data_IF_207134595843
#
_entry.id   IF_207134595843
#
_cell.length_a   1.000
_cell.length_b   1.000
_cell.length_c   1.000
_cell.angle_alpha   90.00
_cell.angle_beta   90.00
_cell.angle_gamma   90.00
#
_symmetry.space_group_name_H-M   'P 1'
#
loop_
_entity.id
_entity.type
_entity.pdbx_description
1 polymer ?
#
# COMPACT_ATOMS: atom_id res chain seq x y z
N UNK A 1 24.34 -34.49 -12.82
CA UNK A 1 23.78 -33.94 -14.70
C UNK A 1 22.15 -33.65 -13.88
N UNK A 2 21.45 -32.54 -13.29
CA UNK A 2 20.45 -32.03 -12.84
C UNK A 2 19.67 -31.24 -13.62
N UNK A 3 18.76 -31.73 -14.33
CA UNK A 3 17.75 -30.94 -15.80
C UNK A 3 17.19 -29.83 -14.88
N UNK A 4 17.98 -28.43 -15.12
CA UNK A 4 17.46 -26.98 -14.40
C UNK A 4 16.54 -27.14 -16.06
N UNK A 5 14.83 -27.48 -15.32
CA UNK A 5 13.94 -26.73 -16.68
C UNK A 5 14.42 -25.76 -16.97
N UNK A 6 14.08 -24.94 -18.05
CA UNK A 6 14.36 -23.72 -18.40
C UNK A 6 12.68 -23.00 -18.61
N UNK A 7 12.46 -23.04 -17.29
CA UNK A 7 10.93 -22.34 -16.66
C UNK A 7 11.45 -20.29 -16.37
N UNK A 8 12.11 -20.49 -17.04
CA UNK A 8 12.72 -18.85 -16.79
C UNK A 8 12.10 -17.94 -16.91
N UNK A 9 11.47 -17.75 -18.26
CA UNK A 9 10.85 -16.73 -18.65
C UNK A 9 9.38 -16.29 -17.98
N UNK A 10 9.00 -17.51 -17.19
CA UNK A 10 7.63 -17.17 -16.89
C UNK A 10 7.89 -16.94 -15.34
N UNK A 11 9.07 -17.09 -14.39
CA UNK A 11 9.14 -16.58 -13.35
C UNK A 11 9.33 -15.36 -13.39
N UNK A 12 10.24 -15.07 -14.71
CA UNK A 12 10.91 -13.25 -14.92
C UNK A 12 9.81 -12.69 -15.34
N UNK A 13 8.56 -13.08 -15.97
CA UNK A 13 7.51 -12.60 -16.31
C UNK A 13 6.32 -11.94 -14.74
N UNK A 14 6.26 -13.05 -13.78
CA UNK A 14 5.80 -12.60 -12.56
C UNK A 14 6.19 -12.05 -11.98
N UNK A 15 7.91 -11.80 -11.87
CA UNK A 15 8.42 -11.24 -10.61
C UNK A 15 8.71 -9.87 -11.25
N UNK A 16 8.73 -9.53 -12.34
CA UNK A 16 8.89 -8.30 -13.16
C UNK A 16 7.91 -7.22 -12.22
N UNK A 17 6.69 -7.02 -11.83
CA UNK A 17 5.80 -6.03 -11.56
C UNK A 17 6.61 -6.14 -9.95
N UNK A 18 7.27 -6.80 -9.41
CA UNK A 18 7.60 -7.21 -8.20
C UNK A 18 8.75 -5.91 -8.47
N UNK A 19 9.87 -6.15 -8.89
CA UNK A 19 11.08 -5.68 -9.02
C UNK A 19 11.22 -4.35 -9.56
N UNK A 20 10.01 -4.00 -10.57
CA UNK A 20 9.19 -2.55 -11.10
C UNK A 20 8.83 -1.92 -9.87
N UNK A 21 8.37 -2.19 -8.76
CA UNK A 21 8.20 -1.55 -7.46
C UNK A 21 9.04 -1.41 -6.48
N UNK A 22 9.93 -2.29 -6.36
CA UNK A 22 10.59 -2.46 -5.05
C UNK A 22 12.36 -1.42 -5.62
N UNK A 23 12.50 -1.75 -6.88
CA UNK A 23 13.58 -0.98 -7.55
C UNK A 23 13.34 0.47 -7.82
N UNK A 24 12.13 0.87 -7.83
CA UNK A 24 11.51 2.14 -7.87
C UNK A 24 11.46 3.06 -6.63
N UNK A 25 11.27 1.79 -5.58
CA UNK A 25 11.02 2.62 -3.94
C UNK A 25 12.33 2.88 -3.62
N UNK A 26 13.51 1.77 -4.00
CA UNK A 26 14.89 2.23 -3.85
C UNK A 26 15.54 2.91 -4.65
N UNK A 27 15.43 4.29 -5.48
CA UNK A 27 15.91 5.12 -5.99
C UNK A 27 17.32 5.21 -6.20
N UNK A 28 18.11 5.45 -6.67
CA UNK A 28 17.89 4.98 -8.54
C UNK A 28 17.64 3.57 -8.75
N UNK A 29 16.83 3.55 -9.89
CA UNK A 29 16.22 2.36 -10.45
C UNK A 29 17.26 2.21 -11.30
N UNK A 30 18.01 0.98 -10.53
CA UNK A 30 18.87 -0.01 -11.08
C UNK A 30 19.38 -1.77 -10.71
N UNK A 31 18.54 -2.24 -10.44
CA UNK A 31 18.21 -3.54 -10.21
C UNK A 31 17.47 -4.29 -10.94
N UNK A 32 16.50 -3.46 -11.31
CA UNK A 32 14.97 -3.75 -12.42
C UNK A 32 14.89 -5.63 -12.89
N UNK A 33 16.50 -5.96 -13.29
CA UNK A 33 16.70 -7.29 -14.01
C UNK A 33 17.52 -7.85 -12.67
N UNK A 34 18.18 -7.40 -11.82
CA UNK A 34 18.40 -8.32 -10.72
C UNK A 34 17.69 -9.85 -9.90
N UNK A 35 17.30 -10.84 -9.89
CA UNK A 35 17.13 -11.82 -9.34
C UNK A 35 16.93 -11.81 -8.00
N UNK A 36 15.44 -11.78 -7.63
CA UNK A 36 14.64 -11.59 -6.67
C UNK A 36 14.90 -12.69 -5.55
N UNK A 37 15.46 -12.59 -4.40
CA UNK A 37 15.38 -13.80 -3.05
C UNK A 37 14.30 -14.20 -3.17
N UNK A 38 14.45 -15.56 -2.66
CA UNK A 38 13.24 -15.92 -2.22
C UNK A 38 12.58 -15.33 -0.75
N UNK A 39 12.67 -14.91 0.15
CA UNK A 39 12.63 -13.94 1.35
C UNK A 39 11.59 -12.80 0.64
N UNK A 40 12.49 -12.27 -0.39
CA UNK A 40 11.77 -10.45 -1.19
C UNK A 40 10.84 -11.01 -2.19
N UNK A 41 10.47 -12.51 -2.74
CA UNK A 41 9.43 -13.09 -3.22
C UNK A 41 8.22 -13.27 -2.46
N UNK A 42 8.45 -14.06 -1.13
CA UNK A 42 7.60 -14.51 0.08
C UNK A 42 6.69 -13.04 0.41
N UNK A 43 7.89 -12.14 0.90
CA UNK A 43 7.02 -11.15 1.63
C UNK A 43 7.10 -9.90 0.18
N UNK A 44 7.28 -9.98 -1.06
CA UNK A 44 6.17 -9.59 -2.00
C UNK A 44 4.76 -9.85 -2.34
N UNK A 45 4.37 -11.34 -2.03
CA UNK A 45 3.42 -11.82 -2.16
C UNK A 45 2.40 -11.46 -1.06
N UNK A 46 2.97 -11.79 0.17
CA UNK A 46 2.04 -11.35 1.20
C UNK A 46 1.97 -9.90 0.81
N UNK A 47 2.58 -8.98 0.56
CA UNK A 47 2.50 -7.38 0.97
C UNK A 47 1.41 -6.80 -0.08
N UNK A 48 1.41 -7.91 -1.37
CA UNK A 48 0.20 -7.41 -2.49
C UNK A 48 -0.78 -7.73 -1.96
N UNK A 49 -0.98 -9.29 -1.44
CA UNK A 49 -2.42 -9.48 -1.21
C UNK A 49 -2.87 -8.86 0.01
N UNK A 50 -1.82 -8.47 1.19
CA UNK A 50 -2.66 -7.79 2.25
C UNK A 50 -3.28 -6.06 1.45
N UNK A 51 -2.25 -5.17 0.37
CA UNK A 51 -2.15 -4.23 0.24
C UNK A 51 -3.76 -4.37 -0.76
N UNK A 52 -4.17 -5.18 -1.42
CA UNK A 52 -5.30 -5.76 -2.13
C UNK A 52 -6.34 -5.88 -1.35
N UNK A 53 -6.47 -6.46 -0.22
CA UNK A 53 -7.64 -6.32 0.63
C UNK A 53 -7.67 -5.21 1.32
N UNK A 54 -7.06 -4.09 1.81
CA UNK A 54 -6.46 -2.97 1.99
C UNK A 54 -7.60 -1.60 0.97
N UNK A 55 -7.37 -2.13 -0.37
CA UNK A 55 -8.30 -1.15 -1.42
C UNK A 55 -9.40 -1.98 -1.79
N UNK A 56 -9.81 -3.15 -1.35
CA UNK A 56 -10.99 -3.61 -1.32
C UNK A 56 -11.88 -3.08 -0.01
N UNK A 57 -11.16 -2.88 1.00
CA UNK A 57 -12.10 -2.37 2.10
C UNK A 57 -12.15 -0.75 2.46
N UNK A 58 -10.90 -0.01 1.80
CA UNK A 58 -10.94 1.00 1.28
C UNK A 58 -12.36 1.82 -0.03
N UNK A 59 -12.58 0.73 -0.77
CA UNK A 59 -13.35 1.11 -1.78
C UNK A 59 -14.77 0.88 -1.24
N UNK A 60 -14.80 -0.67 -0.18
CA UNK A 60 -16.41 -1.19 -0.14
C UNK A 60 -16.56 -0.28 1.18
N UNK A 61 -15.87 0.13 2.06
CA UNK A 61 -16.25 0.38 3.05
C UNK A 61 -16.38 2.07 3.56
N UNK A 62 -14.87 2.50 3.16
CA UNK A 62 -14.42 3.51 3.44
C UNK A 62 -15.20 4.68 2.59
N UNK A 63 -15.25 4.09 0.80
CA UNK A 63 -16.08 5.02 -0.02
C UNK A 63 -17.23 5.23 0.37
N UNK A 64 -18.33 4.34 0.92
CA UNK A 64 -19.27 4.98 1.14
C UNK A 64 -19.30 5.45 2.47
N UNK A 65 -18.73 5.03 3.46
CA UNK A 65 -18.68 5.92 4.76
C UNK A 65 -18.59 7.43 4.61
N UNK A 66 -17.48 7.56 3.14
CA UNK A 66 -17.26 8.99 2.80
C UNK A 66 -18.44 9.55 2.05
N UNK A 67 -19.55 8.88 1.69
CA UNK A 67 -20.59 9.69 0.71
C UNK A 67 -21.70 10.12 1.92
N UNK A 68 -21.23 9.51 2.92
CA UNK A 68 -22.86 8.93 3.96
C UNK A 68 -22.37 9.88 5.60
N UNK A 69 -20.78 10.28 5.35
CA UNK A 69 -20.62 11.19 6.38
C UNK A 69 -20.69 10.46 7.64
N UNK A 70 -20.53 9.16 7.84
CA UNK A 70 -20.37 8.47 8.86
C UNK A 70 -18.34 8.79 9.13
N UNK A 71 -18.27 9.44 10.22
CA UNK A 71 -17.13 10.05 10.92
C UNK A 71 -16.14 8.96 11.82
N UNK A 72 -17.10 8.10 12.24
CA UNK A 72 -16.05 7.37 13.51
C UNK A 72 -15.30 6.14 12.33
N UNK A 73 -15.92 6.26 11.19
CA UNK A 73 -15.07 5.14 10.30
C UNK A 73 -13.92 5.82 9.31
N UNK A 74 -14.24 6.99 8.97
CA UNK A 74 -13.57 8.06 8.03
C UNK A 74 -12.87 8.19 9.29
N UNK A 75 -12.66 8.61 10.54
CA UNK A 75 -11.31 9.03 11.44
C UNK A 75 -10.28 8.10 11.95
N UNK A 76 -11.35 6.49 11.89
CA UNK A 76 -10.43 5.77 11.63
C UNK A 76 -9.55 5.42 11.23
N UNK A 77 -9.97 5.21 9.54
CA UNK A 77 -8.96 5.03 8.40
C UNK A 77 -7.65 6.21 8.37
N UNK A 78 -8.42 7.44 8.35
CA UNK A 78 -6.82 8.66 8.63
C UNK A 78 -5.74 8.11 9.57
N UNK A 79 -6.65 7.41 11.21
CA UNK A 79 -5.29 7.19 11.98
C UNK A 79 -4.40 5.68 11.24
N UNK A 80 -5.37 4.70 10.48
CA UNK A 80 -4.70 3.64 10.02
C UNK A 80 -3.85 3.76 9.34
N UNK A 81 -4.52 4.98 7.93
CA UNK A 81 -3.44 5.47 6.83
C UNK A 81 -2.02 5.77 7.47
N UNK A 82 -2.41 7.10 8.90
CA UNK A 82 -1.03 7.59 9.57
C UNK A 82 -0.51 6.34 10.12
N UNK A 83 -0.65 5.65 10.96
CA UNK A 83 0.13 4.70 12.02
C UNK A 83 0.86 3.73 10.80
N UNK A 84 0.05 3.25 9.40
CA UNK A 84 0.85 2.68 8.74
C UNK A 84 2.01 3.28 7.88
N UNK A 85 1.59 4.64 7.52
CA UNK A 85 3.00 5.42 7.06
C UNK A 85 4.36 5.83 7.99
N UNK A 86 4.15 5.77 9.57
CA UNK A 86 5.12 6.10 10.22
C UNK A 86 5.66 4.45 10.42
N UNK A 87 5.02 3.32 10.31
CA UNK A 87 5.74 2.32 10.53
C UNK A 87 6.64 1.99 9.11
N UNK A 88 5.94 2.00 8.04
CA UNK A 88 6.74 2.17 7.01
C UNK A 88 7.91 2.80 6.80
N UNK A 89 7.80 4.06 6.69
CA UNK A 89 9.00 5.19 6.91
C UNK A 89 9.49 4.65 7.60
N UNK A 90 9.71 4.12 8.81
CA UNK A 90 10.52 3.76 10.02
C UNK A 90 11.08 2.39 9.30
N UNK A 91 10.90 1.52 8.73
CA UNK A 91 11.49 0.47 8.31
C UNK A 91 12.01 0.22 6.88
N UNK A 92 11.49 1.83 6.16
CA UNK A 92 11.80 2.15 4.91
C UNK A 92 13.22 2.86 5.24
N UNK A 93 13.24 3.53 6.23
CA UNK A 93 14.65 4.70 6.59
C UNK A 93 16.18 3.06 7.32
N UNK A 94 15.23 2.43 8.09
CA UNK A 94 16.22 1.73 8.67
C UNK A 94 16.83 0.38 8.24
N UNK A 95 15.94 0.07 6.46
CA UNK A 95 16.55 -0.97 5.31
C UNK A 95 17.55 -0.10 4.54
N UNK A 96 17.68 1.07 5.23
CA UNK A 96 18.22 2.14 3.67
C UNK A 96 17.28 2.60 2.41
N UNK A 97 16.47 2.55 2.52
CA UNK A 97 15.44 2.56 1.90
C UNK A 97 14.74 3.90 1.53
N UNK A 98 15.44 5.08 1.91
CA UNK A 98 14.71 6.56 2.27
C UNK A 98 13.85 7.38 1.56
N UNK A 99 14.50 6.51 0.13
CA UNK A 99 13.27 7.10 -1.25
C UNK A 99 11.94 6.44 -0.95
N UNK A 100 11.74 5.48 -0.28
CA UNK A 100 10.40 4.67 -0.20
C UNK A 100 9.63 5.77 0.30
N UNK A 101 9.76 6.86 1.38
CA UNK A 101 9.03 7.93 2.32
C UNK A 101 8.48 8.99 1.51
N UNK A 102 9.69 9.26 0.23
CA UNK A 102 8.77 10.14 -0.71
C UNK A 102 7.90 9.86 -1.47
N UNK A 103 7.95 8.22 -2.06
CA UNK A 103 6.81 8.00 -2.41
C UNK A 103 5.45 7.52 -1.71
N UNK A 104 5.16 7.31 -0.67
CA UNK A 104 4.19 7.01 0.66
C UNK A 104 4.09 8.23 0.79
N UNK A 105 4.77 9.23 0.60
CA UNK A 105 3.88 10.54 1.25
C UNK A 105 3.12 11.51 -0.21
N UNK A 106 3.36 10.77 -1.16
CA UNK A 106 2.26 10.96 -2.52
C UNK A 106 1.49 10.00 -2.53
N UNK A 107 1.32 9.01 -2.05
CA UNK A 107 0.44 7.87 -1.75
C UNK A 107 -0.60 8.56 -0.92
N UNK A 108 -0.29 9.22 0.68
CA UNK A 108 -0.66 9.08 1.61
C UNK A 108 -1.24 10.75 1.21
N UNK A 109 -0.86 11.48 0.92
CA UNK A 109 -1.45 12.66 0.42
C UNK A 109 -2.74 12.33 -0.55
N UNK A 110 -2.95 11.64 -1.60
CA UNK A 110 -3.94 11.11 -2.85
C UNK A 110 -4.96 10.23 -1.73
N UNK A 111 -4.68 9.42 -0.46
CA UNK A 111 -5.50 9.23 0.11
C UNK A 111 -6.26 9.95 1.54
N UNK A 112 -5.34 10.82 1.86
CA UNK A 112 -5.93 11.69 2.72
C UNK A 112 -6.76 12.66 2.44
N UNK A 113 -6.22 13.67 1.19
CA UNK A 113 -7.21 14.78 0.87
C UNK A 113 -8.56 14.16 0.63
N UNK A 114 -8.94 13.40 -0.06
CA UNK A 114 -10.49 12.85 0.11
C UNK A 114 -10.97 12.75 1.60
N UNK A 115 -10.27 12.24 2.56
CA UNK A 115 -10.95 11.57 3.86
C UNK A 115 -10.95 12.94 4.67
N UNK A 116 -9.88 14.10 4.97
CA UNK A 116 -10.16 15.48 5.48
C UNK A 116 -10.92 15.93 4.88
N UNK A 117 -11.40 16.20 3.48
CA UNK A 117 -12.43 17.03 2.74
C UNK A 117 -13.54 16.33 3.04
N UNK A 118 -14.09 15.53 3.56
CA UNK A 118 -15.28 14.72 3.77
C UNK A 118 -16.45 15.51 4.51
N UNK A 119 -17.29 15.72 4.51
CA UNK A 119 -18.49 16.72 5.33
C UNK A 119 -18.88 15.45 6.11
N UNK A 120 -19.30 15.70 7.37
CA UNK A 120 -20.01 14.86 8.44
C UNK A 120 -21.19 15.21 7.86
N UNK A 121 -21.93 14.11 8.07
CA UNK A 121 -23.78 14.53 8.07
C UNK A 121 -23.90 14.41 9.63
N UNK A 122 -25.17 15.27 9.18
CA UNK A 122 -25.76 15.71 10.34
C UNK A 122 -27.25 14.88 11.25
N UNK A 123 -27.43 13.85 10.39
CA UNK A 123 -28.45 13.02 10.29
C UNK A 123 -28.37 12.21 11.85
N UNK A 124 -27.08 11.56 12.28
CA UNK A 124 -26.84 10.96 13.36
C UNK A 124 -26.99 11.47 14.61
N UNK A 125 -27.44 12.75 14.78
CA UNK A 125 -27.90 14.05 16.35
C UNK A 125 -29.56 13.74 15.79
N UNK A 126 -30.47 13.28 14.54
CA UNK A 126 -31.67 13.27 14.51
C UNK A 126 -32.48 12.74 15.06
N UNK A 127 -32.36 11.53 15.34
CA UNK A 127 -32.49 9.87 15.75
C UNK A 127 -32.53 9.79 17.25
N UNK A 128 -31.75 10.32 17.74
CA UNK A 128 -31.82 10.55 19.20
C UNK A 128 -32.84 11.83 19.98
N UNK A 129 -33.68 12.01 19.93
CA UNK A 129 -34.81 12.54 20.85
C UNK A 129 -36.15 12.18 20.56
#
# INVERSE_FOLDING_TARGET
>A
MSARISCLPIIDAIDFPARLILDSADWPVDNLFSPLDKETQLLSAIGSGLLAAIAIFLGGIVVPAIREGHWPVIRTTIVAMVVWYVIDGVGSIASGVGSNVIFNSVYLALVLIPLVGAKKSDEAFRVGT
#
